data_IF_610021217866
#
_entry.id   IF_610021217866
#
_cell.length_a   1.000
_cell.length_b   1.000
_cell.length_c   1.000
_cell.angle_alpha   90.00
_cell.angle_beta   90.00
_cell.angle_gamma   90.00
#
_symmetry.space_group_name_H-M   'P 1'
#
loop_
_entity.id
_entity.type
_entity.pdbx_description
1 polymer ?
#
# COMPACT_ATOMS: atom_id res chain seq x y z
N UNK A 1 -7.59 0.84 13.15
CA UNK A 1 -7.62 2.55 12.50
C UNK A 1 -5.94 2.02 11.67
N UNK A 2 -5.47 3.15 10.92
CA UNK A 2 -4.97 3.72 10.04
C UNK A 2 -4.32 4.92 9.39
N UNK A 3 -3.26 5.09 9.16
CA UNK A 3 -3.48 6.46 8.15
C UNK A 3 -3.20 6.34 6.96
N UNK A 4 -4.45 6.61 6.52
CA UNK A 4 -4.55 6.85 4.86
C UNK A 4 -4.13 8.67 4.32
N UNK A 5 -3.34 9.24 4.82
CA UNK A 5 -2.48 10.46 3.72
C UNK A 5 -2.08 9.59 2.43
N UNK A 6 -2.12 10.75 1.54
CA UNK A 6 -2.05 11.00 -0.02
C UNK A 6 -0.72 11.19 0.23
N UNK A 7 0.23 10.76 -0.43
CA UNK A 7 1.71 11.27 -1.02
C UNK A 7 2.50 11.10 -2.15
N UNK A 8 2.94 12.49 -2.65
CA UNK A 8 3.40 12.51 -3.48
C UNK A 8 4.69 13.18 -3.34
N UNK A 9 5.93 12.53 -3.32
CA UNK A 9 7.32 12.33 -2.93
C UNK A 9 8.24 13.58 -3.96
N UNK A 10 7.31 13.87 -5.36
CA UNK A 10 7.43 14.67 -6.23
C UNK A 10 7.67 16.39 -5.78
N UNK A 11 6.23 15.90 -4.76
CA UNK A 11 5.70 17.83 -4.31
C UNK A 11 5.14 18.58 -5.40
N UNK A 12 4.28 19.39 -5.15
CA UNK A 12 3.32 20.54 -5.77
C UNK A 12 3.93 21.30 -6.40
N UNK A 13 3.59 21.45 -8.23
CA UNK A 13 3.80 22.38 -9.07
C UNK A 13 4.98 21.86 -9.60
N UNK A 14 5.46 20.16 -9.54
CA UNK A 14 6.18 19.47 -10.20
C UNK A 14 5.34 19.31 -11.80
N UNK A 15 6.27 19.27 -13.08
CA UNK A 15 5.09 19.11 -14.30
C UNK A 15 4.76 17.87 -14.32
N UNK A 16 4.93 16.78 -13.50
CA UNK A 16 4.42 15.55 -13.40
C UNK A 16 3.73 15.41 -12.10
N UNK A 17 2.24 15.29 -11.98
CA UNK A 17 1.09 15.27 -10.83
C UNK A 17 1.24 13.20 -10.84
N UNK A 18 1.86 12.13 -11.38
CA UNK A 18 2.01 11.00 -11.02
C UNK A 18 2.88 10.74 -10.70
N UNK A 19 2.62 9.35 -9.58
CA UNK A 19 3.27 9.00 -8.44
C UNK A 19 3.75 7.26 -9.19
N UNK A 20 3.96 7.06 -10.29
CA UNK A 20 4.13 6.39 -11.40
C UNK A 20 5.56 5.91 -11.62
N UNK A 21 6.49 6.91 -11.30
CA UNK A 21 8.23 6.73 -11.66
C UNK A 21 8.45 6.66 -9.78
N UNK A 22 8.31 6.57 -8.38
CA UNK A 22 8.08 6.63 -7.54
C UNK A 22 8.71 5.22 -7.38
N UNK A 23 9.53 5.12 -6.68
CA UNK A 23 10.68 3.84 -6.20
C UNK A 23 10.24 3.51 -5.10
N UNK A 24 9.41 1.89 -4.88
CA UNK A 24 9.04 1.66 -3.40
C UNK A 24 9.38 -0.05 -3.34
N UNK A 25 10.00 -0.15 -2.27
CA UNK A 25 10.25 -1.50 -1.23
C UNK A 25 9.72 -1.56 -0.53
N UNK A 26 8.97 -3.20 -0.22
CA UNK A 26 8.29 -3.51 0.54
C UNK A 26 8.42 -4.82 1.57
N UNK A 27 8.49 -4.83 2.77
CA UNK A 27 9.25 -5.97 3.60
C UNK A 27 8.32 -7.09 3.85
N UNK A 28 7.85 -7.58 2.99
CA UNK A 28 6.61 -8.53 2.43
C UNK A 28 7.13 -9.53 1.88
N UNK A 29 6.87 -11.16 1.84
CA UNK A 29 6.78 -12.33 1.00
C UNK A 29 5.15 -12.57 0.21
N UNK A 30 4.82 -11.91 1.25
CA UNK A 30 3.17 -12.44 0.89
C UNK A 30 2.29 -10.94 0.74
N UNK A 31 0.79 -10.96 0.23
CA UNK A 31 0.07 -10.08 0.10
C UNK A 31 -1.30 -11.01 0.08
N UNK A 32 -2.16 -10.13 0.35
CA UNK A 32 -3.60 -10.55 0.24
C UNK A 32 -4.36 -10.03 -0.96
N UNK A 33 -4.92 -11.15 -1.88
CA UNK A 33 -5.96 -11.27 -2.36
C UNK A 33 -7.28 -10.26 -2.58
N UNK A 34 -7.95 -9.57 -3.72
CA UNK A 34 -9.09 -8.92 -3.60
C UNK A 34 -9.92 -9.78 -4.26
N UNK A 35 -11.33 -9.71 -4.30
CA UNK A 35 -12.18 -10.14 -5.52
C UNK A 35 -12.69 -9.26 -6.66
N UNK A 36 -13.30 -9.06 -7.37
CA UNK A 36 -14.30 -8.63 -8.06
C UNK A 36 -14.50 -6.76 -6.94
N UNK A 37 -15.08 -6.90 -6.35
CA UNK A 37 -15.50 -6.30 -5.41
C UNK A 37 -14.65 -5.35 -4.25
N UNK A 38 -13.30 -5.40 -4.63
CA UNK A 38 -12.53 -5.30 -3.72
C UNK A 38 -12.25 -5.71 -2.22
N UNK A 39 -12.95 -6.90 -2.07
CA UNK A 39 -12.97 -7.45 -0.63
C UNK A 39 -11.61 -8.48 -0.69
N UNK A 40 -11.19 -8.49 0.44
CA UNK A 40 -10.18 -9.24 0.83
C UNK A 40 -10.99 -11.08 0.72
N UNK A 41 -10.24 -11.97 -0.01
CA UNK A 41 -10.77 -13.04 -0.51
C UNK A 41 -10.38 -14.21 0.73
N UNK A 42 -9.45 -13.91 2.10
CA UNK A 42 -9.17 -14.31 3.08
C UNK A 42 -7.89 -15.49 2.42
N UNK A 43 -7.17 -15.33 1.13
CA UNK A 43 -5.91 -15.37 0.93
C UNK A 43 -4.68 -15.04 1.38
N UNK A 44 -3.69 -16.05 1.57
CA UNK A 44 -2.49 -15.40 1.55
C UNK A 44 -1.99 -15.81 0.59
N UNK A 45 -1.22 -14.82 -0.63
CA UNK A 45 -0.42 -15.56 -1.61
C UNK A 45 0.95 -14.86 -1.55
N UNK A 46 1.95 -15.83 -2.18
CA UNK A 46 3.31 -15.44 -2.24
C UNK A 46 3.79 -13.96 -3.51
N UNK A 47 4.39 -13.70 -3.28
CA UNK A 47 4.64 -11.80 -4.08
C UNK A 47 5.77 -12.52 -5.36
N UNK A 48 6.67 -13.60 -4.99
CA UNK A 48 7.34 -13.95 -5.96
C UNK A 48 6.53 -14.37 -7.83
N UNK A 49 7.61 -13.64 -8.78
CA UNK A 49 6.76 -13.81 -10.15
C UNK A 49 5.41 -13.30 -10.28
N UNK A 50 4.99 -12.39 -9.38
CA UNK A 50 3.43 -11.54 -9.34
C UNK A 50 4.02 -10.07 -9.42
N UNK A 51 3.46 -9.42 -10.04
CA UNK A 51 3.40 -7.29 -10.30
C UNK A 51 3.42 -7.27 -8.64
N UNK A 52 3.40 -7.56 -7.89
CA UNK A 52 3.03 -7.41 -6.48
C UNK A 52 4.31 -7.55 -5.34
N UNK A 53 5.51 -8.47 -6.31
CA UNK A 53 6.88 -8.68 -5.89
C UNK A 53 7.48 -6.84 -5.51
N UNK A 54 7.53 -6.59 -4.36
CA UNK A 54 8.19 -5.16 -4.16
C UNK A 54 9.34 -5.12 -3.06
N UNK A 55 9.98 -6.43 -3.03
CA UNK A 55 11.02 -6.88 -1.82
C UNK A 55 12.27 -6.44 -2.24
N UNK A 56 12.34 -6.07 -3.23
CA UNK A 56 13.13 -5.41 -4.53
C UNK A 56 12.72 -3.48 -4.54
N UNK A 57 13.69 -2.51 -4.88
CA UNK A 57 13.06 -1.15 -5.37
C UNK A 57 12.71 -1.40 -6.72
N UNK A 58 11.57 -1.47 -7.03
CA UNK A 58 10.86 -0.88 -8.55
C UNK A 58 9.96 0.05 -8.49
N UNK A 59 9.51 0.60 -9.59
CA UNK A 59 9.21 1.77 -9.59
C UNK A 59 7.48 1.45 -9.93
N UNK A 60 6.43 2.10 -9.43
CA UNK A 60 4.71 1.85 -8.91
C UNK A 60 4.75 1.41 -10.79
N UNK A 61 4.91 2.46 -11.63
CA UNK A 61 4.36 2.57 -12.69
C UNK A 61 5.20 1.20 -13.74
N UNK A 62 5.91 -0.22 -13.03
CA UNK A 62 6.71 -0.58 -14.09
C UNK A 62 5.63 -2.04 -14.20
N UNK A 63 5.02 -1.90 -13.59
CA UNK A 63 3.91 -3.38 -13.18
C UNK A 63 2.79 -2.99 -13.43
N UNK A 64 2.06 -2.12 -12.90
CA UNK A 64 1.03 -1.18 -12.73
C UNK A 64 -0.35 -1.67 -13.71
N UNK A 65 0.23 -1.82 -14.75
CA UNK A 65 -0.66 -1.86 -16.30
C UNK A 65 -0.67 -3.19 -16.22
N UNK A 66 0.16 -4.40 -16.42
CA UNK A 66 0.35 -5.96 -16.33
C UNK A 66 -1.10 -6.42 -16.11
N UNK A 67 -1.34 -7.15 -17.73
CA UNK A 67 -2.29 -8.08 -17.47
C UNK A 67 -2.77 -9.04 -16.41
N UNK A 68 -2.91 -8.97 -15.32
CA UNK A 68 -2.85 -9.65 -13.78
C UNK A 68 -4.22 -9.22 -13.11
N UNK A 69 -4.99 -10.28 -12.89
CA UNK A 69 -6.17 -10.18 -12.45
C UNK A 69 -6.40 -9.50 -11.04
N UNK A 70 -5.22 -9.56 -9.69
CA UNK A 70 -5.20 -8.58 -9.08
C UNK A 70 -5.13 -7.02 -9.39
N UNK A 71 -4.51 -6.70 -10.07
CA UNK A 71 -4.33 -5.79 -10.43
C UNK A 71 -5.63 -5.10 -11.23
N UNK A 72 -6.37 -5.77 -12.04
CA UNK A 72 -7.58 -5.62 -12.53
C UNK A 72 -8.56 -5.56 -11.76
N UNK A 73 -8.25 -6.24 -10.84
CA UNK A 73 -9.65 -5.82 -9.57
C UNK A 73 -9.05 -4.74 -8.42
N UNK A 74 -8.08 -4.21 -8.71
CA UNK A 74 -7.72 -3.16 -7.63
C UNK A 74 -7.87 -1.88 -8.54
N UNK A 75 -8.14 -1.81 -9.70
CA UNK A 75 -7.14 -0.95 -10.69
C UNK A 75 -6.28 -0.47 -10.79
N UNK A 76 -5.28 -1.43 -10.36
CA UNK A 76 -4.13 -0.84 -9.94
C UNK A 76 -3.53 -1.57 -8.44
N UNK A 77 -2.67 -0.79 -7.47
CA UNK A 77 -2.24 -1.50 -6.14
C UNK A 77 -3.17 -0.91 -5.33
N UNK A 78 -3.94 -1.66 -5.00
CA UNK A 78 -4.38 -1.66 -3.49
C UNK A 78 -5.10 -3.06 -2.91
N UNK A 79 -3.91 -3.27 -2.55
CA UNK A 79 -3.74 -4.90 -1.83
C UNK A 79 -2.84 -4.61 -0.25
N UNK A 80 -3.31 -5.54 0.82
CA UNK A 80 -2.47 -5.69 1.80
C UNK A 80 -1.26 -6.53 1.54
N UNK A 81 -0.22 -5.96 2.19
CA UNK A 81 1.12 -6.78 2.29
C UNK A 81 0.70 -7.63 3.51
N UNK A 82 1.61 -8.64 3.70
CA UNK A 82 1.63 -9.27 5.19
C UNK A 82 3.36 -9.40 5.04
N UNK A 83 3.53 -8.32 6.54
CA UNK A 83 4.68 -7.85 6.91
C UNK A 83 5.63 -8.71 7.21
N UNK A 84 6.84 -9.15 6.79
CA UNK A 84 7.75 -9.42 7.77
C UNK A 84 7.70 -8.72 9.39
N UNK A 85 7.27 -9.46 10.38
CA UNK A 85 7.11 -9.02 11.82
C UNK A 85 8.56 -10.17 12.52
N UNK A 86 9.51 -9.20 12.86
CA UNK A 86 10.20 -10.12 14.27
C UNK A 86 9.34 -10.95 14.93
N UNK A 87 8.43 -9.76 15.78
CA UNK A 87 7.60 -10.37 16.28
C UNK A 87 5.92 -9.81 16.57
N UNK A 88 5.48 -10.31 16.38
CA UNK A 88 3.55 -9.44 16.76
C UNK A 88 3.78 -8.40 17.51
N UNK A 89 3.48 -7.13 16.74
CA UNK A 89 3.57 -5.77 17.73
C UNK A 89 4.66 -5.23 18.01
N UNK A 90 5.50 -5.81 16.95
CA UNK A 90 7.09 -5.21 17.07
C UNK A 90 7.14 -4.05 16.29
N UNK A 91 7.47 -3.07 16.95
CA UNK A 91 8.19 -1.35 15.79
C UNK A 91 8.54 -2.09 14.80
N UNK A 92 8.78 -2.54 14.05
CA UNK A 92 9.60 -2.68 12.61
C UNK A 92 9.78 -1.99 11.29
N UNK A 93 10.44 -2.12 10.28
CA UNK A 93 10.73 -1.45 9.05
C UNK A 93 9.52 -2.32 8.44
N UNK A 94 8.53 -1.26 7.78
CA UNK A 94 7.75 -1.80 6.58
C UNK A 94 7.87 -1.70 5.67
N UNK A 95 8.30 -0.39 4.99
CA UNK A 95 8.26 0.35 3.69
C UNK A 95 9.45 1.33 3.08
N UNK A 96 10.06 1.30 1.90
CA UNK A 96 10.82 2.88 1.99
C UNK A 96 10.10 3.41 0.38
N UNK A 97 9.62 4.35 0.29
CA UNK A 97 9.36 5.45 -0.97
C UNK A 97 9.89 5.97 -0.86
N UNK A 98 10.79 6.08 -2.63
CA UNK A 98 11.64 7.67 -3.01
C UNK A 98 10.88 8.15 -4.16
N UNK A 99 11.07 9.29 -4.37
CA UNK A 99 10.64 10.09 -5.49
C UNK A 99 12.16 10.18 -6.16
N UNK A 100 12.62 9.89 -7.30
CA UNK A 100 13.93 10.03 -8.36
C UNK A 100 14.02 11.49 -8.37
N UNK A 101 12.72 12.04 -8.70
CA UNK A 101 12.55 13.48 -9.42
C UNK A 101 13.07 14.56 -8.76
N UNK A 102 12.49 14.36 -7.03
CA UNK A 102 12.56 15.29 -5.66
C UNK A 102 13.70 14.82 -4.99
N UNK A 103 14.25 13.43 -5.16
CA UNK A 103 15.32 12.66 -3.86
C UNK A 103 14.54 12.96 -2.95
N UNK A 104 13.29 13.00 -2.63
CA UNK A 104 12.95 12.73 -1.19
C UNK A 104 12.30 11.49 -1.29
N UNK A 105 12.85 10.75 0.52
CA UNK A 105 12.72 9.56 0.70
C UNK A 105 11.73 9.37 1.77
N UNK A 106 10.99 8.33 2.01
CA UNK A 106 9.85 8.32 2.85
C UNK A 106 10.29 6.76 3.55
N UNK A 107 10.28 6.10 5.07
CA UNK A 107 10.94 4.98 5.93
C UNK A 107 9.47 4.98 6.20
N UNK A 108 9.04 4.14 6.07
CA UNK A 108 7.87 3.31 6.97
C UNK A 108 8.03 2.15 8.04
N UNK A 109 7.91 2.65 9.43
CA UNK A 109 7.59 1.91 10.52
C UNK A 109 6.45 1.40 11.11
N UNK A 110 5.88 0.34 11.58
CA UNK A 110 4.85 -0.20 12.27
C UNK A 110 4.54 -1.25 13.12
N UNK A 111 4.10 -1.14 14.37
CA UNK A 111 3.91 -2.45 14.81
C UNK A 111 3.06 -3.39 14.34
N UNK A 112 2.03 -2.67 13.10
CA UNK A 112 0.98 -3.44 12.94
C UNK A 112 1.26 -4.67 11.42
N UNK A 113 0.78 -5.62 11.40
CA UNK A 113 1.12 -6.85 10.69
C UNK A 113 0.80 -7.05 9.27
N UNK A 114 0.41 -5.88 8.79
CA UNK A 114 -0.28 -5.65 7.36
C UNK A 114 0.29 -3.97 6.86
N UNK A 115 0.14 -3.74 5.79
CA UNK A 115 0.64 -2.59 4.96
C UNK A 115 -0.53 -2.73 3.57
N UNK A 116 -1.68 -1.80 3.91
CA UNK A 116 -1.92 -1.43 2.45
C UNK A 116 -1.63 -0.53 1.14
N UNK A 117 -0.55 -1.07 0.40
CA UNK A 117 -0.19 0.28 -0.64
C UNK A 117 -1.39 0.35 -1.68
N UNK A 118 -2.02 1.46 -2.00
CA UNK A 118 -3.07 2.09 -2.67
C UNK A 118 -2.38 3.63 -3.42
N UNK A 119 -2.83 3.40 -4.84
CA UNK A 119 -2.10 3.95 -5.51
C UNK A 119 -2.86 5.14 -6.55
N UNK A 120 -4.13 5.43 -5.50
CA UNK A 120 -5.04 6.62 -6.04
C UNK A 120 -5.96 6.35 -7.59
N UNK A 121 -5.85 4.79 -7.39
CA UNK A 121 -6.78 3.98 -8.47
C UNK A 121 -7.77 5.04 -9.00
N UNK A 122 -8.92 5.44 -8.09
CA UNK A 122 -10.13 6.11 -8.07
C UNK A 122 -10.24 7.63 -7.69
N UNK A 123 -9.01 8.34 -7.49
CA UNK A 123 -9.32 9.76 -7.53
C UNK A 123 -9.57 10.62 -8.87
N UNK A 124 -10.90 11.31 -8.68
CA UNK A 124 -11.34 11.61 -10.11
C UNK A 124 -10.74 12.86 -10.76
N UNK A 125 -9.51 13.67 -10.23
CA UNK A 125 -9.54 14.29 -10.77
C UNK A 125 -9.85 15.94 -10.25
N UNK A 126 -10.29 15.91 -9.16
CA UNK A 126 -10.82 17.46 -8.29
C UNK A 126 -9.61 18.10 -8.03
N UNK A 127 -10.12 19.17 -8.18
CA UNK A 127 -9.21 20.55 -8.12
C UNK A 127 -9.09 20.94 -6.55
N UNK A 128 -7.74 20.65 -6.24
CA UNK A 128 -7.35 21.26 -4.29
C UNK A 128 -6.65 22.76 -4.29
N UNK A 129 -5.44 22.50 -3.15
CA UNK A 129 -5.11 23.91 -2.91
C UNK A 129 -4.00 24.49 -4.24
N UNK A 130 -4.45 25.58 -4.25
CA UNK A 130 -3.69 26.30 -5.81
C UNK A 130 -3.94 26.08 -6.92
N UNK A 131 -5.45 25.44 -7.35
CA UNK A 131 -5.80 24.78 -8.45
C UNK A 131 -4.94 23.86 -8.95
N UNK A 132 -4.39 22.72 -8.17
CA UNK A 132 -3.48 22.07 -8.64
C UNK A 132 -4.53 20.86 -8.30
N UNK A 133 -4.73 20.21 -10.24
CA UNK A 133 -5.32 19.09 -10.18
C UNK A 133 -4.88 17.72 -9.53
N UNK A 134 -5.64 16.95 -8.77
CA UNK A 134 -5.46 15.28 -8.52
C UNK A 134 -5.85 14.40 -9.38
N UNK A 135 -5.26 14.17 -10.50
CA UNK A 135 -5.99 12.90 -11.48
C UNK A 135 -5.32 11.39 -11.08
N UNK A 136 -5.96 10.52 -11.29
CA UNK A 136 -5.62 9.16 -11.08
C UNK A 136 -4.20 8.88 -10.68
N UNK A 137 -4.12 8.44 -10.03
CA UNK A 137 -2.61 8.24 -10.03
C UNK A 137 -1.42 9.25 -9.59
N UNK A 138 -1.74 10.34 -9.06
CA UNK A 138 -1.29 11.36 -8.45
C UNK A 138 -0.64 11.42 -7.05
N UNK A 139 -1.40 10.26 -6.54
CA UNK A 139 -0.74 9.88 -5.31
C UNK A 139 -0.60 8.51 -4.44
N UNK A 140 -0.10 7.89 -3.79
CA UNK A 140 -0.02 6.69 -2.89
C UNK A 140 -0.17 6.98 -1.56
N UNK A 141 -1.22 5.82 -1.01
CA UNK A 141 -1.46 5.89 0.25
C UNK A 141 -0.50 4.50 0.49
N UNK A 142 0.21 4.62 1.94
CA UNK A 142 0.61 3.36 2.72
C UNK A 142 0.09 3.46 4.28
N UNK A 143 -1.06 2.09 4.17
CA UNK A 143 -1.87 2.04 5.53
C UNK A 143 -1.57 0.76 6.17
N UNK A 144 -0.53 1.44 7.37
CA UNK A 144 -0.36 0.26 8.08
C UNK A 144 -2.07 0.09 9.27
N UNK A 145 -1.85 -1.45 9.45
CA UNK A 145 -3.43 -1.67 9.79
C UNK A 145 -2.93 -3.11 10.13
N UNK A 146 -4.13 -3.50 10.88
CA UNK A 146 -4.56 -5.42 11.00
C UNK A 146 -4.80 -5.86 9.49
N UNK A 147 -5.10 -7.15 9.12
CA UNK A 147 -5.85 -7.43 8.04
C UNK A 147 -7.12 -6.97 7.38
N UNK A 148 -7.34 -6.95 6.65
CA UNK A 148 -8.71 -6.94 6.46
C UNK A 148 -9.40 -7.84 6.19
N UNK A 149 -10.73 -7.70 7.00
CA UNK A 149 -12.25 -8.77 7.21
C UNK A 149 -11.27 -9.72 7.76
N UNK A 150 -10.46 -9.11 8.91
CA UNK A 150 -9.89 -10.51 9.98
C UNK A 150 -11.40 -11.08 10.54
N UNK A 151 -12.48 -10.32 11.07
CA UNK A 151 -13.37 -11.05 11.90
C UNK A 151 -13.95 -12.44 11.27
N UNK A 152 -14.18 -12.32 9.83
CA UNK A 152 -14.36 -13.42 9.20
C UNK A 152 -13.36 -14.29 8.87
N UNK A 153 -11.88 -14.15 9.10
CA UNK A 153 -10.63 -15.08 8.72
C UNK A 153 -9.87 -15.51 9.98
N UNK A 154 -10.42 -16.59 10.39
CA UNK A 154 -10.12 -16.87 12.17
C UNK A 154 -8.12 -17.21 12.05
N UNK A 155 -7.60 -17.70 10.82
CA UNK A 155 -6.57 -17.72 10.33
C UNK A 155 -5.36 -16.33 10.92
N UNK A 156 -6.29 -14.82 10.40
CA UNK A 156 -5.63 -13.97 10.50
C UNK A 156 -5.09 -13.25 11.85
N UNK A 157 -4.20 -13.03 12.37
CA UNK A 157 -3.59 -12.01 13.76
C UNK A 157 -5.11 -11.73 14.18
N UNK A 158 -5.54 -11.86 15.34
CA UNK A 158 -6.56 -11.40 16.13
C UNK A 158 -6.81 -10.15 16.29
N UNK A 159 -7.89 -9.11 16.13
CA UNK A 159 -8.12 -7.84 16.17
C UNK A 159 -8.92 -7.35 17.33
N UNK A 160 -9.22 -8.13 18.41
CA UNK A 160 -9.90 -8.14 19.84
C UNK A 160 -8.83 -7.50 20.55
N UNK A 161 -9.52 -6.16 21.40
CA UNK A 161 -9.06 -5.57 22.09
C UNK A 161 -9.96 -5.59 23.16
N UNK A 162 -8.94 -6.47 24.87
CA UNK A 162 -9.99 -6.87 26.11
C UNK A 162 -9.77 -5.50 26.65
N UNK A 163 -10.85 -5.81 27.44
CA UNK A 163 -10.35 -4.25 29.01
C UNK A 163 -8.73 -4.83 29.37
N UNK A 164 -7.93 -3.51 29.64
CA UNK A 164 -7.04 -3.82 29.53
C UNK A 164 -5.36 -3.52 29.17
N UNK A 165 -6.00 -4.33 27.93
CA UNK A 165 -5.11 -4.41 26.69
C UNK A 165 -4.70 -2.72 25.85
N UNK A 166 -3.40 -2.84 25.87
CA UNK A 166 -2.47 -1.57 24.94
C UNK A 166 -2.83 -1.98 23.86
N UNK A 167 -3.29 -0.93 22.98
CA UNK A 167 -3.32 -0.78 21.47
C UNK A 167 -2.13 0.03 20.98
#
# INVERSE_FOLDING_TARGET
PTNHAYFNLAGMGTPTTSIEDHLVRINADFYLPIDMNTNNTGEVRAVGDTPFDFRDYHSIGERINRKDLQLLNGHGYDHCFVLKKPALHELSFAATCISPSSGRRMDIYTTEPGLIMYTGNYLPGFTGMHGTVYPRRSAVCFETQCFPDTPNNPHFPSIVLREGDLY
#
